data_IF_269532846310
#
_entry.id   IF_269532846310
#
_cell.length_a   1.000
_cell.length_b   1.000
_cell.length_c   1.000
_cell.angle_alpha   90.00
_cell.angle_beta   90.00
_cell.angle_gamma   90.00
#
_symmetry.space_group_name_H-M   'P 1'
#
loop_
_entity.id
_entity.type
_entity.pdbx_description
1 polymer ?
#
# COMPACT_ATOMS: atom_id res chain seq x y z
N UNK A 1 -24.64 -17.68 9.90
CA UNK A 1 -24.06 -18.24 8.39
C UNK A 1 -24.66 -17.13 7.27
N UNK A 2 -26.25 -17.00 7.80
CA UNK A 2 -26.57 -16.13 6.62
C UNK A 2 -26.08 -15.17 6.22
N UNK A 3 -25.61 -14.05 6.93
CA UNK A 3 -24.90 -12.43 6.71
C UNK A 3 -24.21 -12.51 5.77
N UNK A 4 -22.84 -13.82 5.94
CA UNK A 4 -21.35 -13.70 5.67
C UNK A 4 -21.82 -14.06 4.03
N UNK A 5 -23.03 -14.81 3.78
CA UNK A 5 -23.51 -15.30 2.16
C UNK A 5 -23.96 -14.23 1.86
N UNK A 6 -24.95 -13.67 2.42
CA UNK A 6 -25.34 -12.51 1.83
C UNK A 6 -24.62 -10.88 1.57
N UNK A 7 -23.30 -10.93 2.45
CA UNK A 7 -22.27 -9.92 1.59
C UNK A 7 -21.67 -10.57 1.19
N UNK A 8 -21.13 -11.88 0.75
CA UNK A 8 -20.48 -12.39 -0.64
C UNK A 8 -21.23 -12.26 -1.53
N UNK A 9 -22.28 -12.25 -1.60
CA UNK A 9 -23.22 -11.95 -2.74
C UNK A 9 -23.09 -10.38 -3.22
N UNK A 10 -23.62 -9.97 -2.35
CA UNK A 10 -23.39 -8.47 -2.64
C UNK A 10 -22.16 -8.05 -3.51
N UNK A 11 -20.97 -8.47 -2.38
CA UNK A 11 -19.43 -8.49 -3.10
C UNK A 11 -19.38 -8.33 -4.50
N UNK A 12 -19.86 -9.65 -4.56
CA UNK A 12 -19.40 -10.23 -6.09
C UNK A 12 -20.03 -9.35 -7.47
N UNK A 13 -21.53 -8.84 -6.73
CA UNK A 13 -22.43 -8.14 -7.77
C UNK A 13 -22.17 -6.86 -7.96
N UNK A 14 -20.99 -6.37 -6.86
CA UNK A 14 -20.81 -4.64 -6.51
C UNK A 14 -20.97 -3.71 -7.76
N UNK A 15 -20.29 -4.12 -9.00
CA UNK A 15 -20.58 -3.67 -10.19
C UNK A 15 -22.35 -3.71 -10.85
N UNK A 16 -22.92 -4.45 -10.97
CA UNK A 16 -24.29 -4.47 -11.01
C UNK A 16 -25.04 -3.24 -10.09
N UNK A 17 -25.22 -3.51 -9.36
CA UNK A 17 -25.30 -2.92 -7.86
C UNK A 17 -24.82 -1.57 -7.43
N UNK A 18 -23.67 -0.99 -8.36
CA UNK A 18 -22.93 0.48 -8.02
C UNK A 18 -22.95 0.38 -6.76
N UNK A 19 -22.71 -0.98 -5.71
CA UNK A 19 -21.82 -0.80 -4.39
C UNK A 19 -20.77 -0.71 -4.30
N UNK A 20 -20.81 -0.31 -3.27
CA UNK A 20 -19.11 0.04 -2.44
C UNK A 20 -19.36 -0.13 -0.90
N UNK A 21 -18.19 -1.10 -0.59
CA UNK A 21 -18.36 -2.10 0.71
C UNK A 21 -16.85 -1.87 1.04
N UNK A 22 -17.20 -1.27 2.78
CA UNK A 22 -16.00 -0.81 3.25
C UNK A 22 -16.45 -2.00 4.42
N UNK A 23 -15.62 -3.22 4.58
CA UNK A 23 -15.81 -4.05 5.85
C UNK A 23 -14.05 -3.67 7.34
N UNK A 24 -15.03 -3.16 8.24
CA UNK A 24 -13.96 -3.36 9.26
C UNK A 24 -13.91 -4.05 10.50
N UNK A 25 -13.33 -4.69 10.81
CA UNK A 25 -12.98 -5.68 11.76
C UNK A 25 -11.53 -5.98 12.62
N UNK A 26 -11.93 -6.30 13.88
CA UNK A 26 -10.99 -6.17 14.62
C UNK A 26 -10.30 -7.87 14.40
N UNK A 27 -11.26 -8.51 13.87
CA UNK A 27 -10.87 -10.29 13.97
C UNK A 27 -10.49 -10.37 12.77
N UNK A 28 -9.72 -10.38 12.09
CA UNK A 28 -9.50 -10.82 10.29
C UNK A 28 -9.77 -12.24 10.10
N UNK A 29 -9.57 -13.22 11.39
CA UNK A 29 -9.73 -14.51 11.15
C UNK A 29 -11.23 -15.12 10.82
N UNK A 30 -12.16 -14.38 11.53
CA UNK A 30 -13.44 -14.70 11.66
C UNK A 30 -14.14 -14.95 10.13
N UNK A 31 -13.29 -14.37 8.93
CA UNK A 31 -14.04 -14.58 7.53
C UNK A 31 -12.72 -14.18 6.43
N UNK A 32 -11.52 -15.27 6.28
CA UNK A 32 -10.77 -15.36 5.39
C UNK A 32 -11.08 -15.21 4.13
N UNK A 33 -12.38 -15.54 3.69
CA UNK A 33 -13.02 -15.45 1.96
C UNK A 33 -13.34 -13.88 1.77
N UNK A 34 -13.52 -13.61 3.13
CA UNK A 34 -14.05 -11.84 2.44
C UNK A 34 -13.03 -10.88 2.70
N UNK A 35 -11.41 -11.24 2.97
CA UNK A 35 -10.74 -10.76 2.82
C UNK A 35 -10.08 -11.14 1.45
N UNK A 36 -10.28 -12.29 1.13
CA UNK A 36 -9.43 -12.31 -0.83
C UNK A 36 -10.66 -11.89 -1.53
N UNK A 37 -11.66 -11.04 -0.94
CA UNK A 37 -12.22 -10.68 -1.82
C UNK A 37 -12.09 -8.86 -1.91
N UNK A 38 -11.62 -8.42 -0.79
CA UNK A 38 -11.27 -6.74 -1.37
C UNK A 38 -10.47 -6.99 -2.36
N UNK A 39 -10.19 -5.37 -2.83
CA UNK A 39 -9.18 -4.77 -3.43
C UNK A 39 -8.35 -3.79 -2.63
N UNK A 40 -8.65 -3.19 -1.23
CA UNK A 40 -8.06 -2.60 -0.95
C UNK A 40 -8.23 -3.04 0.41
N UNK A 41 -6.81 -3.23 1.44
CA UNK A 41 -6.62 -3.93 2.46
C UNK A 41 -6.24 -2.71 3.34
N UNK A 42 -6.43 -1.94 4.72
CA UNK A 42 -5.82 -1.21 5.69
C UNK A 42 -5.59 -1.55 6.34
N UNK A 43 -4.88 -2.33 6.57
CA UNK A 43 -3.51 -2.88 8.31
C UNK A 43 -3.08 -2.05 9.19
N UNK A 44 -3.93 -2.06 10.12
CA UNK A 44 -3.29 -1.19 11.21
C UNK A 44 -2.28 -2.02 12.34
N UNK A 45 -1.69 -1.63 13.40
CA UNK A 45 -0.82 -2.26 13.98
C UNK A 45 -1.58 -3.47 14.98
N UNK A 46 -0.90 -4.50 14.64
CA UNK A 46 -1.56 -6.02 15.58
C UNK A 46 -0.32 -6.39 15.72
N UNK A 47 -0.30 -7.49 16.50
CA UNK A 47 1.44 -8.00 17.17
C UNK A 47 0.97 -9.96 16.97
N UNK A 48 -0.26 -10.39 16.65
CA UNK A 48 -0.78 -11.81 16.28
C UNK A 48 0.15 -12.52 14.88
N UNK A 49 0.66 -13.47 15.47
CA UNK A 49 1.35 -13.76 14.35
C UNK A 49 0.35 -14.73 13.35
N UNK A 50 -0.71 -15.54 13.72
CA UNK A 50 -1.94 -15.73 13.20
C UNK A 50 -3.26 -14.83 12.39
N UNK A 51 -3.09 -13.89 12.83
CA UNK A 51 -3.75 -12.51 12.29
C UNK A 51 -3.09 -12.22 11.00
N UNK A 52 -1.66 -12.43 11.27
CA UNK A 52 -1.02 -12.40 9.81
C UNK A 52 -1.02 -13.21 8.85
N UNK A 53 -0.78 -14.06 9.18
CA UNK A 53 -0.90 -15.36 8.75
C UNK A 53 -2.57 -15.70 7.94
N UNK A 54 -3.21 -15.14 8.18
CA UNK A 54 -4.73 -15.26 7.64
C UNK A 54 -5.12 -13.78 6.39
N UNK A 55 -3.68 -12.60 6.67
CA UNK A 55 -4.30 -12.19 5.96
C UNK A 55 -2.90 -12.20 4.81
N UNK A 56 -1.90 -13.01 4.99
CA UNK A 56 -0.57 -13.07 4.31
C UNK A 56 -1.22 -13.89 3.05
N UNK A 57 -2.31 -14.40 2.74
CA UNK A 57 -2.27 -15.08 1.64
C UNK A 57 -2.90 -14.14 0.61
N UNK A 58 -3.26 -13.24 1.02
CA UNK A 58 -3.98 -11.89 0.52
C UNK A 58 -2.82 -11.02 -0.29
N UNK A 59 -1.95 -10.65 0.93
CA UNK A 59 -0.79 -9.53 1.05
C UNK A 59 0.41 -10.05 -0.11
N UNK A 60 0.23 -11.46 -0.12
CA UNK A 60 2.09 -12.25 -0.39
C UNK A 60 1.84 -12.57 -1.94
N UNK A 61 0.27 -12.47 -2.30
CA UNK A 61 -0.11 -12.50 -3.68
C UNK A 61 0.66 -11.56 -4.37
N UNK A 62 0.99 -10.18 -3.33
CA UNK A 62 1.88 -9.04 -3.21
C UNK A 62 3.60 -9.48 -3.17
N UNK A 63 3.61 -9.57 -2.03
CA UNK A 63 5.48 -9.98 -1.15
C UNK A 63 6.10 -10.59 -2.39
N UNK A 64 5.86 -11.65 -3.09
CA UNK A 64 6.67 -12.83 -3.60
C UNK A 64 7.46 -12.49 -5.02
N UNK A 65 7.07 -10.97 -5.58
CA UNK A 65 8.09 -10.85 -6.62
C UNK A 65 9.55 -10.08 -6.28
N UNK A 66 10.21 -10.13 -5.05
CA UNK A 66 11.63 -9.96 -4.31
C UNK A 66 11.87 -11.10 -4.26
N UNK A 67 13.22 -12.08 -4.72
CA UNK A 67 13.69 -12.86 -4.00
C UNK A 67 14.82 -12.37 -3.20
N UNK A 68 15.41 -13.57 -1.59
CA UNK A 68 16.22 -13.39 -0.89
C UNK A 68 16.13 -12.87 0.71
N UNK A 69 15.83 -13.15 1.20
CA UNK A 69 15.02 -12.90 2.81
C UNK A 69 13.44 -13.10 2.47
N UNK A 70 12.90 -13.86 4.07
CA UNK A 70 11.91 -13.86 3.77
C UNK A 70 11.27 -12.46 4.24
N UNK A 71 10.58 -12.17 2.93
CA UNK A 71 9.80 -10.82 2.97
C UNK A 71 8.70 -10.99 4.10
N UNK A 72 8.12 -11.50 3.89
CA UNK A 72 7.05 -12.12 5.32
C UNK A 72 7.53 -11.32 6.75
N UNK A 73 8.94 -11.69 7.27
CA UNK A 73 9.23 -11.17 8.13
C UNK A 73 9.42 -10.24 8.46
N UNK A 74 9.74 -9.37 7.53
CA UNK A 74 10.02 -7.93 7.45
C UNK A 74 8.95 -7.19 7.42
N UNK A 75 7.51 -7.71 6.67
CA UNK A 75 6.61 -6.82 6.68
C UNK A 75 5.99 -6.71 8.05
N UNK A 76 6.03 -8.47 8.78
CA UNK A 76 5.12 -8.76 10.02
C UNK A 76 5.75 -7.77 10.91
N UNK A 77 6.96 -7.64 10.81
CA UNK A 77 8.11 -6.84 12.05
C UNK A 77 7.08 -4.98 11.45
N UNK A 78 7.05 -4.59 10.44
CA UNK A 78 6.60 -2.84 9.86
C UNK A 78 5.15 -3.02 11.19
N UNK A 79 4.44 -4.29 10.73
CA UNK A 79 3.38 -4.31 11.07
C UNK A 79 3.11 -3.95 12.52
N UNK A 80 4.02 -4.75 13.18
CA UNK A 80 3.92 -4.52 15.16
C UNK A 80 4.79 -3.07 15.59
N UNK A 81 5.14 -2.98 14.63
CA UNK A 81 5.88 -1.27 14.92
C UNK A 81 5.49 -0.02 14.69
N UNK A 82 4.22 -0.13 13.96
CA UNK A 82 3.12 1.05 13.39
C UNK A 82 2.81 1.96 14.91
N UNK A 83 2.49 3.46 14.69
CA UNK A 83 2.37 3.96 15.98
C UNK A 83 0.50 4.45 16.14
N UNK A 84 0.36 4.34 16.99
CA UNK A 84 -1.18 5.42 17.27
C UNK A 84 -1.45 6.10 15.61
N UNK A 85 -2.25 6.33 15.05
CA UNK A 85 -2.80 6.62 13.48
C UNK A 85 -1.52 6.03 12.08
N UNK A 86 -0.89 5.51 12.29
CA UNK A 86 -0.43 4.61 11.06
C UNK A 86 -0.97 3.28 11.00
N UNK A 87 -1.02 3.32 9.43
CA UNK A 87 -1.41 2.06 8.47
C UNK A 87 -0.26 1.33 7.55
N UNK A 88 -0.42 0.24 7.22
CA UNK A 88 0.06 0.08 5.91
C UNK A 88 -1.07 0.07 4.93
N UNK A 89 -1.05 0.18 4.09
CA UNK A 89 -1.84 0.00 3.07
C UNK A 89 -2.08 -1.34 2.18
N UNK A 90 -2.55 -1.85 1.37
CA UNK A 90 -1.95 -3.02 0.13
C UNK A 90 -3.10 -2.54 -0.56
N UNK A 91 -2.60 -2.72 -1.99
CA UNK A 91 -3.85 -2.28 -2.82
C UNK A 91 -2.73 -2.40 -4.49
N UNK A 92 -3.00 -4.03 -4.82
CA UNK A 92 -1.87 -4.37 -6.22
C UNK A 92 -2.43 -3.39 -7.27
N UNK A 93 -3.62 -3.17 -7.43
CA UNK A 93 -4.03 -2.37 -8.79
C UNK A 93 -4.24 -0.67 -8.51
N UNK A 94 -3.27 -0.48 -7.74
CA UNK A 94 -2.97 1.16 -7.25
C UNK A 94 -2.01 1.75 -8.18
N UNK A 95 -2.11 2.59 -9.02
CA UNK A 95 -1.34 3.07 -9.86
C UNK A 95 -0.45 4.32 -9.15
N UNK A 96 0.69 4.27 -9.58
CA UNK A 96 1.27 5.54 -8.32
C UNK A 96 2.08 6.52 -9.66
N UNK A 97 2.08 7.41 -9.70
CA UNK A 97 2.68 8.39 -10.48
C UNK A 97 4.08 8.76 -9.85
N UNK A 98 5.03 8.43 -10.66
CA UNK A 98 6.11 9.36 -10.40
C UNK A 98 6.60 10.51 -10.81
N UNK A 99 6.32 11.94 -10.12
CA UNK A 99 7.24 13.19 -10.43
C UNK A 99 8.47 12.97 -11.07
N UNK A 100 8.37 13.09 -12.08
CA UNK A 100 9.89 12.82 -12.58
C UNK A 100 10.40 14.19 -12.25
N UNK A 101 11.61 14.14 -11.28
CA UNK A 101 11.97 15.57 -11.08
C UNK A 101 12.35 16.33 -12.40
N UNK A 102 11.79 17.47 -13.10
CA UNK A 102 12.26 18.19 -14.03
C UNK A 102 13.35 19.32 -13.20
N UNK A 103 14.59 19.02 -13.03
CA UNK A 103 15.59 19.46 -12.59
C UNK A 103 15.95 21.24 -13.00
N UNK A 104 14.98 22.12 -12.53
CA UNK A 104 15.15 23.30 -12.22
C UNK A 104 16.55 23.52 -11.23
N UNK A 105 17.59 23.37 -11.76
CA UNK A 105 18.84 24.55 -11.75
C UNK A 105 18.98 25.77 -11.07
N UNK A 106 18.21 25.67 -9.34
CA UNK A 106 18.13 26.92 -8.53
C UNK A 106 18.51 26.48 -7.21
N UNK A 107 20.21 27.24 -7.58
CA UNK A 107 20.92 27.23 -6.42
C UNK A 107 20.42 27.97 -5.09
N UNK A 108 19.88 27.65 -4.46
CA UNK A 108 19.97 27.81 -2.89
C UNK A 108 20.32 26.75 -1.66
N UNK A 109 21.28 26.13 -0.90
CA UNK A 109 21.92 25.19 -0.32
C UNK A 109 20.66 25.30 1.03
N UNK A 110 20.57 23.99 1.67
CA UNK A 110 20.67 23.82 3.27
C UNK A 110 20.66 22.24 3.07
N UNK A 111 21.58 22.14 3.73
CA UNK A 111 21.81 20.66 3.83
C UNK A 111 21.54 19.79 5.44
N UNK A 112 20.08 19.28 5.13
CA UNK A 112 19.98 18.43 6.15
C UNK A 112 20.10 16.48 5.97
N UNK A 113 20.72 15.88 5.85
CA UNK A 113 21.54 14.49 6.27
C UNK A 113 20.35 13.65 6.72
N UNK A 114 20.20 12.58 6.22
CA UNK A 114 19.49 11.19 6.16
C UNK A 114 20.32 10.43 5.28
N UNK A 115 20.88 9.42 5.74
CA UNK A 115 21.78 8.79 4.60
C UNK A 115 20.70 7.55 4.19
N UNK A 116 20.49 8.12 2.72
CA UNK A 116 19.58 6.53 2.28
C UNK A 116 21.36 5.56 1.21
N UNK A 117 20.96 4.51 2.25
CA UNK A 117 21.93 3.36 1.89
C UNK A 117 21.23 2.54 0.96
N UNK A 118 21.76 2.63 -0.24
CA UNK A 118 21.97 1.27 -1.47
C UNK A 118 22.96 1.76 -2.51
N UNK A 119 23.81 1.54 -2.33
CA UNK A 119 25.12 1.54 -3.62
C UNK A 119 24.24 1.04 -4.70
N UNK A 120 24.57 1.79 -5.60
CA UNK A 120 24.55 1.51 -7.38
C UNK A 120 25.94 0.58 -7.74
N UNK A 121 25.75 -0.52 -8.00
CA UNK A 121 27.00 -0.78 -8.82
C UNK A 121 27.17 -1.11 -10.31
N UNK A 122 28.01 -0.01 -11.01
CA UNK A 122 28.04 -0.10 -12.35
C UNK A 122 28.46 -1.56 -13.02
N UNK A 123 28.33 -1.56 -13.71
CA UNK A 123 28.45 -2.48 -14.75
C UNK A 123 28.02 -1.91 -16.02
N UNK A 124 29.08 -1.94 -16.79
CA UNK A 124 28.94 -1.53 -18.36
C UNK A 124 29.33 -2.87 -19.39
N UNK A 125 28.29 -2.65 -20.29
CA UNK A 125 28.41 -3.30 -21.69
C UNK A 125 27.51 -2.90 -22.59
N UNK A 126 27.59 -1.97 -23.31
CA UNK A 126 26.84 -1.70 -24.87
C UNK A 126 27.04 -2.71 -25.80
N UNK A 127 25.61 -3.13 -26.45
CA UNK A 127 26.20 -2.91 -27.97
C UNK A 127 25.03 -1.90 -28.48
N UNK A 128 25.61 -0.90 -29.34
CA UNK A 128 24.45 0.07 -30.00
C UNK A 128 23.29 -0.83 -30.99
N UNK A 129 22.16 -0.25 -30.24
CA UNK A 129 21.41 -0.24 -32.00
C UNK A 129 20.64 1.22 -31.89
N UNK A 130 20.68 1.79 -33.41
CA UNK A 130 19.95 2.90 -33.65
C UNK A 130 18.59 2.78 -33.74
N UNK A 131 17.49 3.19 -33.14
CA UNK A 131 16.25 3.84 -33.39
C UNK A 131 15.44 5.35 -33.25
N UNK A 132 15.31 5.80 -34.45
CA UNK A 132 14.76 7.42 -33.73
C UNK A 132 13.64 7.09 -33.23
N UNK A 133 13.08 8.60 -32.85
CA UNK A 133 11.99 9.17 -32.21
C UNK A 133 10.83 8.94 -31.16
N UNK A 134 10.94 10.25 -31.03
CA UNK A 134 9.91 11.00 -29.80
C UNK A 134 10.06 10.93 -28.24
N UNK A 135 10.87 11.64 -27.93
CA UNK A 135 10.34 12.68 -26.51
C UNK A 135 9.08 13.09 -26.34
N UNK A 136 8.54 12.25 -25.84
CA UNK A 136 7.26 12.00 -24.92
C UNK A 136 7.28 12.15 -23.69
N UNK A 137 7.42 13.11 -23.18
CA UNK A 137 7.48 13.01 -21.32
C UNK A 137 6.74 12.48 -20.54
N UNK A 138 6.96 11.16 -20.71
CA UNK A 138 5.93 10.07 -19.83
C UNK A 138 5.87 10.49 -18.25
N UNK A 139 4.69 10.89 -17.85
CA UNK A 139 4.65 10.94 -16.42
C UNK A 139 4.85 9.28 -16.01
N UNK A 140 5.56 9.05 -15.63
CA UNK A 140 6.17 7.57 -15.08
C UNK A 140 5.25 6.52 -14.29
N UNK A 141 3.83 6.31 -14.53
CA UNK A 141 2.93 5.41 -14.04
C UNK A 141 3.29 4.20 -13.62
N UNK A 142 3.59 3.86 -12.59
CA UNK A 142 3.78 2.05 -11.94
C UNK A 142 2.60 1.61 -11.03
N UNK A 143 2.61 0.13 -11.04
CA UNK A 143 1.62 -0.45 -10.29
C UNK A 143 2.23 -0.71 -9.01
N UNK A 144 1.45 -0.11 -8.20
CA UNK A 144 1.65 -0.86 -6.53
C UNK A 144 2.61 -2.27 -6.08
N UNK A 145 1.66 -3.10 -7.27
CA UNK A 145 1.58 -4.57 -7.27
C UNK A 145 1.69 -4.92 -5.94
N UNK A 146 3.09 -5.48 -5.78
CA UNK A 146 3.79 -6.25 -4.65
C UNK A 146 3.58 -5.50 -3.65
N UNK A 147 3.99 -3.88 -3.54
CA UNK A 147 4.03 -3.02 -2.65
C UNK A 147 3.14 -3.06 -1.00
N UNK A 148 3.20 -2.00 -0.41
CA UNK A 148 2.55 -1.49 0.60
C UNK A 148 2.66 0.07 0.57
N UNK A 149 1.56 0.98 0.91
CA UNK A 149 1.64 2.77 0.86
C UNK A 149 2.06 2.41 2.76
N UNK A 150 2.56 3.66 3.16
CA UNK A 150 2.58 4.33 4.20
C UNK A 150 1.30 5.16 4.42
N UNK A 151 0.50 4.42 5.18
CA UNK A 151 -0.61 5.61 5.33
C UNK A 151 -0.27 6.35 7.61
N UNK A 152 -0.31 7.74 7.29
CA UNK A 152 -0.63 8.29 8.66
C UNK A 152 -1.63 8.96 8.54
N UNK A 153 -2.49 9.23 9.91
CA UNK A 153 -3.58 10.10 10.01
C UNK A 153 -3.11 11.50 10.62
N UNK A 154 -3.46 12.16 10.33
CA UNK A 154 -3.39 13.35 10.87
C UNK A 154 -4.30 14.27 12.15
N UNK A 155 -3.21 14.65 13.00
CA UNK A 155 -4.02 15.06 13.63
C UNK A 155 -5.17 15.64 13.62
N UNK A 156 -6.41 15.07 14.50
CA UNK A 156 -7.21 16.33 14.13
C UNK A 156 -7.47 17.44 14.54
N UNK A 157 -7.71 18.49 13.70
CA UNK A 157 -7.70 19.91 13.63
C UNK A 157 -9.00 20.46 14.20
N UNK A 158 -9.66 20.13 15.39
CA UNK A 158 -10.93 20.20 16.01
C UNK A 158 -10.59 20.42 17.39
N UNK A 159 -10.79 21.90 17.03
CA UNK A 159 -11.28 22.63 18.72
C UNK A 159 -11.83 22.54 19.26
N UNK A 160 -12.86 21.54 19.17
CA UNK A 160 -14.04 20.96 20.08
C UNK A 160 -13.93 19.33 20.17
N UNK A 161 -12.80 18.81 19.61
CA UNK A 161 -12.35 17.48 20.18
C UNK A 161 -13.60 16.06 19.77
N UNK A 162 -14.69 16.64 18.59
CA UNK A 162 -15.32 16.11 18.13
C UNK A 162 -16.70 15.54 19.17
N UNK A 163 -16.81 16.32 20.01
CA UNK A 163 -17.90 16.08 20.97
C UNK A 163 -18.97 16.61 20.42
N UNK A 164 -20.14 15.76 19.90
CA UNK A 164 -21.54 15.54 19.68
C UNK A 164 -22.22 16.68 19.82
N UNK A 165 -22.72 17.47 19.38
CA UNK A 165 -23.61 18.67 19.72
C UNK A 165 -24.94 18.29 19.08
N UNK A 166 -25.58 17.09 19.53
CA UNK A 166 -26.59 16.41 19.70
C UNK A 166 -27.60 17.14 21.12
N UNK A 167 -28.30 18.24 20.34
CA UNK A 167 -29.17 19.15 21.30
C UNK A 167 -30.24 17.84 22.37
#
# INVERSE_FOLDING_TARGET
MEMTDTLLSVVRQQRHLSARILISTQEPTTSPKLLDLCNVAIVHRFASPAWYAAIEGHIAGAATARGKRSPESDLFRAIVRLATGEALVFCPTALIGHASGGGHSGDDGEDDGYESLYSSVDDSDTPESVTDSHTESETGVTELGSGHMWLRIRKRVTADGGRSQLQ
#
